data_IF_634095581400
#
_entry.id   IF_634095581400
#
_cell.length_a   1.000
_cell.length_b   1.000
_cell.length_c   1.000
_cell.angle_alpha   90.00
_cell.angle_beta   90.00
_cell.angle_gamma   90.00
#
_symmetry.space_group_name_H-M   'P 1'
#
loop_
_entity.id
_entity.type
_entity.pdbx_description
1 polymer ?
#
# COMPACT_ATOMS: atom_id res chain seq x y z
N UNK A 1 -8.50 21.68 23.97
CA UNK A 1 -8.67 21.08 22.82
C UNK A 1 -8.51 19.66 22.80
N UNK A 2 -9.95 18.54 22.75
CA UNK A 2 -10.15 17.12 22.03
C UNK A 2 -9.04 17.51 21.04
N UNK A 3 -7.65 16.96 20.75
CA UNK A 3 -6.84 16.05 19.32
C UNK A 3 -8.03 14.91 18.82
N UNK A 4 -8.10 14.92 17.67
CA UNK A 4 -8.64 13.81 17.11
C UNK A 4 -7.82 12.86 17.18
N UNK A 5 -7.77 11.53 17.35
CA UNK A 5 -7.25 10.51 17.60
C UNK A 5 -6.40 10.31 16.49
N UNK A 6 -7.41 9.83 15.18
CA UNK A 6 -6.48 9.45 13.84
C UNK A 6 -5.35 10.90 13.68
N UNK A 7 -5.63 12.37 13.68
CA UNK A 7 -4.55 13.14 14.12
C UNK A 7 -2.99 13.11 15.04
N UNK A 8 -3.23 12.59 15.97
CA UNK A 8 -2.44 11.85 16.75
C UNK A 8 -1.69 11.09 15.83
N UNK A 9 -2.29 9.91 16.01
CA UNK A 9 -1.50 8.67 15.19
C UNK A 9 -0.96 9.12 13.46
N UNK A 10 -1.52 9.73 13.12
CA UNK A 10 -0.84 10.36 11.29
C UNK A 10 0.31 11.31 11.78
N UNK A 11 0.72 11.85 12.38
CA UNK A 11 1.47 13.00 13.03
C UNK A 11 2.81 11.94 13.61
N UNK A 12 2.15 11.11 15.01
CA UNK A 12 3.22 10.06 15.44
C UNK A 12 4.00 8.77 14.13
N UNK A 13 3.20 8.45 12.86
CA UNK A 13 3.26 7.74 11.87
C UNK A 13 4.60 9.02 10.89
N UNK A 14 4.46 10.63 10.48
CA UNK A 14 4.89 10.79 10.04
C UNK A 14 6.87 10.99 10.92
N UNK A 15 6.67 11.19 12.54
CA UNK A 15 7.86 11.03 13.06
C UNK A 15 8.42 10.21 13.14
N UNK A 16 8.14 9.02 13.04
CA UNK A 16 8.47 7.61 13.08
C UNK A 16 9.23 6.68 11.82
N UNK A 17 7.98 7.47 10.68
CA UNK A 17 8.36 7.43 9.05
C UNK A 17 9.48 8.17 8.67
N UNK A 18 11.01 7.70 8.56
CA UNK A 18 11.69 8.02 7.63
C UNK A 18 11.68 7.96 6.50
N UNK A 19 10.56 8.33 5.45
CA UNK A 19 10.82 7.55 3.76
C UNK A 19 11.39 8.79 3.22
N UNK A 20 11.88 7.91 1.71
CA UNK A 20 11.92 9.19 0.84
C UNK A 20 11.35 7.82 -0.50
N UNK A 21 11.18 8.74 -1.21
CA UNK A 21 10.74 8.07 -2.82
C UNK A 21 11.67 8.02 -3.45
N UNK A 22 11.82 6.96 -3.91
CA UNK A 22 12.91 6.88 -5.25
C UNK A 22 12.51 7.71 -6.32
N UNK A 23 13.02 8.47 -6.83
CA UNK A 23 13.01 9.72 -8.01
C UNK A 23 12.65 8.73 -8.98
N UNK A 24 12.84 7.56 -9.44
CA UNK A 24 12.37 6.75 -10.83
C UNK A 24 11.02 6.38 -10.23
N UNK A 25 10.27 6.51 -8.51
CA UNK A 25 9.18 5.45 -8.58
C UNK A 25 8.12 6.10 -9.01
N UNK A 26 7.80 7.70 -9.31
CA UNK A 26 6.30 8.25 -10.08
C UNK A 26 6.58 7.57 -11.57
N UNK A 27 7.78 8.00 -12.25
CA UNK A 27 7.96 7.42 -13.78
C UNK A 27 7.50 5.93 -13.78
N UNK A 28 7.98 5.52 -13.17
CA UNK A 28 7.40 3.52 -13.27
C UNK A 28 5.79 3.60 -13.32
N UNK A 29 5.46 4.37 -12.13
CA UNK A 29 3.88 3.94 -11.87
C UNK A 29 3.24 4.74 -13.05
N UNK A 30 3.52 5.91 -13.61
CA UNK A 30 3.16 7.06 -14.64
C UNK A 30 3.14 5.61 -15.87
N UNK A 31 4.23 5.28 -16.12
CA UNK A 31 4.39 3.80 -17.65
C UNK A 31 3.56 2.79 -17.13
N UNK A 32 3.07 2.43 -16.24
CA UNK A 32 2.41 1.17 -15.83
C UNK A 32 1.21 1.61 -16.16
N UNK A 33 0.62 2.52 -15.17
CA UNK A 33 -0.32 3.40 -15.66
C UNK A 33 -0.85 3.44 -17.55
N UNK A 34 -0.18 4.12 -17.92
CA UNK A 34 -0.05 4.43 -19.66
C UNK A 34 -0.62 3.09 -20.65
N UNK A 35 0.46 1.77 -19.72
CA UNK A 35 0.25 0.71 -20.20
C UNK A 35 -1.04 -0.55 -19.81
N UNK A 36 -1.72 0.78 -19.27
CA UNK A 36 -3.11 -0.34 -18.48
C UNK A 36 -3.00 -1.23 -17.40
N UNK A 37 -1.79 -1.48 -16.51
CA UNK A 37 -1.29 -2.14 -15.83
C UNK A 37 -1.98 -2.03 -14.49
N UNK A 38 -2.82 -2.96 -13.95
CA UNK A 38 -3.56 -2.22 -12.67
C UNK A 38 -2.15 -2.50 -11.56
N UNK A 39 -1.83 -1.40 -10.62
CA UNK A 39 -0.70 -1.75 -9.60
C UNK A 39 -1.56 -1.66 -8.58
N UNK A 40 -1.65 -2.32 -7.22
CA UNK A 40 -1.53 -2.59 -6.14
C UNK A 40 -0.64 -2.03 -5.08
N UNK A 41 -0.89 -1.89 -4.21
CA UNK A 41 0.02 -1.96 -2.97
C UNK A 41 -0.14 -2.50 -2.15
N UNK A 42 0.55 -3.36 -0.92
CA UNK A 42 0.21 -4.24 0.13
C UNK A 42 1.59 -3.90 0.73
N UNK A 43 1.44 -3.22 1.77
CA UNK A 43 2.49 -2.87 3.06
C UNK A 43 2.20 -3.32 3.88
N UNK A 44 3.48 -3.98 5.19
CA UNK A 44 3.33 -4.03 6.33
C UNK A 44 3.26 -2.94 6.90
N UNK A 45 2.15 -2.40 8.21
CA UNK A 45 2.34 -1.33 8.84
C UNK A 45 1.55 -1.22 9.88
N UNK A 46 1.86 -0.89 10.66
CA UNK A 46 1.16 -0.66 12.48
C UNK A 46 0.31 0.24 12.07
N UNK A 47 0.07 1.11 11.09
CA UNK A 47 -1.26 1.96 10.88
C UNK A 47 -1.94 1.35 9.83
N UNK A 48 -3.54 1.74 10.24
CA UNK A 48 -4.48 1.43 9.24
C UNK A 48 -4.82 2.32 8.19
N UNK A 49 -5.40 2.14 6.96
CA UNK A 49 -5.79 2.81 5.99
C UNK A 49 -5.96 4.08 6.42
N UNK A 50 -7.00 4.45 7.14
CA UNK A 50 -7.41 5.72 7.00
C UNK A 50 -6.18 6.67 7.46
N UNK A 51 -5.33 5.86 8.20
CA UNK A 51 -4.07 7.33 8.85
C UNK A 51 -3.01 7.33 7.56
N UNK A 52 -3.40 6.15 7.21
CA UNK A 52 -1.85 5.63 5.83
C UNK A 52 -2.17 6.41 4.87
N UNK A 53 -3.72 6.64 4.32
CA UNK A 53 -3.60 7.17 2.96
C UNK A 53 -3.71 9.01 3.13
N UNK A 54 -3.43 9.58 4.30
CA UNK A 54 -2.93 10.75 4.02
C UNK A 54 -1.58 10.90 3.95
N UNK A 55 -0.78 9.81 4.60
CA UNK A 55 0.26 9.65 3.78
C UNK A 55 1.04 9.65 2.75
N UNK A 56 0.25 8.51 2.08
CA UNK A 56 0.60 8.19 0.52
C UNK A 56 0.68 9.55 -0.39
N UNK A 57 -1.02 10.18 0.17
CA UNK A 57 -1.57 11.43 -0.59
C UNK A 57 -0.78 12.68 -0.43
N UNK A 58 0.51 12.71 0.39
CA UNK A 58 1.22 13.78 0.67
C UNK A 58 2.28 13.69 -0.64
N UNK A 59 2.47 12.30 -1.52
CA UNK A 59 3.08 12.07 -2.58
C UNK A 59 2.30 11.89 -3.80
N UNK A 60 1.47 12.21 -3.46
CA UNK A 60 0.25 11.95 -4.56
C UNK A 60 0.12 11.11 -5.37
N UNK A 61 0.41 9.65 -4.18
CA UNK A 61 0.39 8.25 -4.91
C UNK A 61 -0.91 7.73 -4.96
N UNK A 62 -1.82 8.10 -4.86
CA UNK A 62 -2.97 7.28 -4.15
C UNK A 62 -3.68 6.89 -5.68
N UNK A 63 -3.59 7.67 -6.39
CA UNK A 63 -3.95 8.09 -8.29
C UNK A 63 -3.24 6.83 -8.84
N UNK A 64 -1.84 6.32 -8.14
CA UNK A 64 -1.77 5.16 -9.60
C UNK A 64 -2.18 3.85 -8.95
N UNK A 65 -2.63 3.69 -7.53
CA UNK A 65 -3.25 2.08 -7.48
C UNK A 65 -4.57 1.68 -7.27
N UNK A 66 -5.51 0.96 -7.68
CA UNK A 66 -6.48 0.52 -7.75
C UNK A 66 -6.65 0.07 -6.38
N UNK A 67 -6.30 -0.89 -5.63
CA UNK A 67 -6.54 -0.40 -4.24
C UNK A 67 -4.99 -0.25 -3.08
N UNK A 68 -5.33 0.02 -1.97
CA UNK A 68 -3.94 0.05 -0.80
C UNK A 68 -4.22 -0.70 0.30
N UNK A 69 -3.33 -1.61 0.61
CA UNK A 69 -3.63 -2.23 1.59
C UNK A 69 -2.99 -2.46 2.87
N UNK A 70 -2.78 -2.53 4.42
CA UNK A 70 -2.13 -2.58 4.90
C UNK A 70 -2.38 -3.23 6.13
N UNK A 71 -1.27 -4.13 6.53
CA UNK A 71 -1.45 -5.24 7.40
C UNK A 71 -2.14 -5.00 8.83
N UNK A 72 -2.03 -4.07 9.58
CA UNK A 72 -2.99 -3.78 10.40
C UNK A 72 -4.39 -3.41 10.11
N UNK A 73 -4.67 -3.50 8.82
CA UNK A 73 -6.29 -3.34 8.74
C UNK A 73 -6.76 -4.81 9.03
N UNK A 74 -6.02 -5.87 8.97
CA UNK A 74 -6.44 -7.17 9.13
C UNK A 74 -5.45 -7.77 9.94
N UNK A 75 -4.78 -7.25 10.74
CA UNK A 75 -4.19 -7.96 11.67
C UNK A 75 -3.65 -9.38 11.46
N UNK A 76 -2.96 -9.31 10.22
CA UNK A 76 -2.16 -10.12 9.91
C UNK A 76 -0.84 -9.78 8.81
N UNK A 77 0.09 -9.75 9.00
CA UNK A 77 1.44 -9.52 8.31
C UNK A 77 2.09 -10.29 7.08
N UNK A 78 2.80 -9.53 6.12
CA UNK A 78 3.49 -10.81 5.30
C UNK A 78 4.39 -11.16 6.00
N UNK A 79 4.82 -12.58 5.79
CA UNK A 79 4.30 -13.08 5.01
C UNK A 79 3.64 -14.00 4.83
N UNK A 80 2.25 -13.92 5.70
CA UNK A 80 1.18 -14.56 6.05
C UNK A 80 0.69 -14.91 4.79
N UNK A 81 0.08 -15.86 4.49
CA UNK A 81 -0.57 -16.24 2.88
C UNK A 81 -1.74 -15.65 3.31
N UNK A 82 -2.71 -15.92 4.25
CA UNK A 82 -3.99 -15.22 4.12
C UNK A 82 -4.09 -13.67 3.49
N UNK A 83 -2.90 -12.81 4.13
CA UNK A 83 -2.93 -11.63 3.47
C UNK A 83 -2.48 -11.05 2.20
N UNK A 84 -1.83 -12.45 1.40
CA UNK A 84 -1.76 -12.15 -0.13
C UNK A 84 -3.52 -12.79 -0.60
N UNK A 85 -3.58 -13.75 -0.20
CA UNK A 85 -5.41 -14.04 -0.62
C UNK A 85 -6.23 -12.95 -0.46
N UNK A 86 -6.21 -12.43 0.56
CA UNK A 86 -6.90 -10.72 0.41
C UNK A 86 -6.80 -10.20 -1.02
N UNK A 87 -5.54 -9.66 -0.64
CA UNK A 87 -5.19 -9.12 -1.68
C UNK A 87 -5.66 -9.91 -3.05
N UNK A 88 -5.32 -10.88 -3.23
CA UNK A 88 -6.08 -11.22 -4.38
C UNK A 88 -7.14 -11.63 -4.61
N UNK A 89 -7.87 -11.59 -4.01
CA UNK A 89 -9.56 -11.52 -3.60
C UNK A 89 -10.27 -10.21 -4.41
N UNK A 90 -9.36 -9.23 -4.00
CA UNK A 90 -9.48 -7.56 -3.99
C UNK A 90 -9.45 -7.49 -5.84
N UNK A 91 -8.25 -7.95 -6.04
CA UNK A 91 -7.60 -8.03 -7.84
C UNK A 91 -9.02 -9.09 -8.10
N UNK A 92 -9.56 -10.01 -7.43
CA UNK A 92 -10.59 -10.68 -8.01
C UNK A 92 -11.87 -9.85 -8.99
N UNK A 93 -12.06 -9.10 -8.43
CA UNK A 93 -13.63 -7.56 -7.50
C UNK A 93 -13.38 -7.19 -9.42
N UNK A 94 -12.08 -6.91 -9.76
CA UNK A 94 -11.87 -5.87 -10.71
C UNK A 94 -11.53 -6.72 -11.82
N UNK A 95 -10.83 -8.00 -11.73
CA UNK A 95 -10.61 -9.00 -13.16
C UNK A 95 -10.83 -10.52 -12.61
N UNK A 96 -11.77 -11.00 -12.77
CA UNK A 96 -12.34 -12.15 -12.58
C UNK A 96 -11.43 -13.53 -13.07
N UNK A 97 -10.65 -13.09 -14.26
CA UNK A 97 -10.21 -13.87 -15.29
C UNK A 97 -8.71 -14.36 -14.77
N UNK A 98 -7.85 -13.29 -13.77
CA UNK A 98 -6.71 -13.36 -13.77
C UNK A 98 -6.49 -14.73 -12.67
N UNK A 99 -4.89 -15.27 -12.63
CA UNK A 99 -4.46 -16.37 -12.21
C UNK A 99 -3.31 -16.14 -11.22
N UNK A 100 -3.25 -16.31 -10.80
CA UNK A 100 -1.94 -16.25 -9.75
C UNK A 100 -0.62 -16.31 -10.37
N UNK A 101 -0.35 -17.32 -10.85
CA UNK A 101 0.62 -17.12 -12.26
C UNK A 101 0.85 -15.82 -12.97
N UNK A 102 -0.06 -14.92 -13.32
CA UNK A 102 -0.26 -13.66 -13.99
C UNK A 102 0.39 -12.54 -12.88
N UNK A 103 0.26 -12.52 -12.00
CA UNK A 103 0.62 -11.70 -10.65
C UNK A 103 1.86 -11.45 -10.66
N UNK A 104 2.31 -10.35 -10.83
CA UNK A 104 3.86 -10.02 -10.60
C UNK A 104 3.61 -9.08 -9.33
N UNK A 105 4.40 -10.14 -8.39
CA UNK A 105 4.77 -9.30 -6.78
C UNK A 105 6.05 -8.59 -6.91
N UNK A 106 6.25 -7.43 -7.06
CA UNK A 106 7.28 -6.17 -7.34
C UNK A 106 7.79 -5.80 -5.49
N UNK A 107 8.67 -6.74 -4.94
CA UNK A 107 8.87 -6.25 -3.44
C UNK A 107 10.51 -6.04 -3.54
N UNK A 108 11.25 -5.36 -2.78
CA UNK A 108 12.30 -5.57 -1.76
C UNK A 108 11.70 -6.29 -0.68
N UNK A 109 12.24 -7.25 0.10
CA UNK A 109 12.33 -7.72 0.68
C UNK A 109 12.68 -6.87 2.21
N UNK A 110 12.44 -5.46 1.91
CA UNK A 110 12.90 -4.31 2.94
C UNK A 110 12.03 -5.09 4.58
N UNK A 111 12.96 -5.19 5.30
CA UNK A 111 12.56 -5.05 6.75
C UNK A 111 12.50 -3.45 6.49
N UNK A 112 11.38 -3.05 6.10
CA UNK A 112 10.43 -1.75 6.46
C UNK A 112 10.17 -1.80 8.31
N UNK A 113 11.30 -1.65 8.99
CA UNK A 113 10.99 -1.35 10.75
C UNK A 113 9.70 -0.32 10.73
N UNK A 114 8.45 -0.65 10.68
CA UNK A 114 7.64 0.08 10.76
C UNK A 114 7.67 0.12 12.54
#
# INVERSE_FOLDING_TARGET
MRYNLEEILFNYALEINTVELFNDTISILEQLKLLGIPVYLLSNSIFKKNVMKKFINQYDLDKYFVNIHFSADYGIRKPHRDLFEIVFDDIKKHDTTIKWNKLTLLGITLKLIF
#
